data_IF_557762206495
#
_entry.id   IF_557762206495
#
_cell.length_a   1.000
_cell.length_b   1.000
_cell.length_c   1.000
_cell.angle_alpha   90.00
_cell.angle_beta   90.00
_cell.angle_gamma   90.00
#
_symmetry.space_group_name_H-M   'P 1'
#
loop_
_entity.id
_entity.type
_entity.pdbx_description
1 polymer ?
#
# COMPACT_ATOMS: atom_id res chain seq x y z
N UNK A 1 18.22 23.19 61.99
CA UNK A 1 18.66 25.11 61.47
C UNK A 1 19.03 25.21 60.33
N UNK A 2 17.94 25.14 59.67
CA UNK A 2 18.06 25.65 58.13
C UNK A 2 18.69 24.81 56.93
N UNK A 3 17.93 24.06 56.65
CA UNK A 3 16.61 24.39 55.34
C UNK A 3 16.86 24.27 53.98
N UNK A 4 16.08 23.39 53.79
CA UNK A 4 15.93 22.82 52.13
C UNK A 4 15.26 23.65 51.22
N UNK A 5 16.20 23.90 50.04
CA UNK A 5 15.66 24.65 48.75
C UNK A 5 15.92 23.74 47.66
N UNK A 6 15.54 22.42 47.97
CA UNK A 6 15.07 21.41 46.34
C UNK A 6 14.10 22.95 45.73
N UNK A 7 14.58 23.59 44.79
CA UNK A 7 14.05 24.20 43.57
C UNK A 7 13.50 23.45 42.79
N UNK A 8 11.79 22.87 43.33
CA UNK A 8 11.19 22.63 42.73
C UNK A 8 10.60 23.48 41.30
N UNK A 9 11.54 23.28 40.31
CA UNK A 9 10.71 24.10 39.27
C UNK A 9 9.43 23.32 38.45
N UNK A 10 8.29 24.03 38.62
CA UNK A 10 7.22 23.48 38.06
C UNK A 10 7.15 23.60 36.54
N UNK A 11 6.67 22.35 35.97
CA UNK A 11 5.63 22.18 35.34
C UNK A 11 6.14 22.18 33.70
N UNK A 12 7.37 21.43 33.54
CA UNK A 12 7.36 21.26 31.54
C UNK A 12 6.05 20.56 31.57
N UNK A 13 5.13 20.37 30.70
CA UNK A 13 4.21 19.15 29.89
C UNK A 13 5.55 18.09 29.35
N UNK A 14 5.95 17.64 29.85
CA UNK A 14 6.89 16.37 29.38
C UNK A 14 6.36 15.93 28.46
N UNK A 15 7.20 15.65 27.16
CA UNK A 15 7.26 14.79 25.64
C UNK A 15 8.07 13.80 26.37
N UNK A 16 7.61 12.61 26.20
CA UNK A 16 8.35 11.31 26.47
C UNK A 16 9.01 10.57 25.07
N UNK A 17 10.12 10.68 25.32
CA UNK A 17 10.88 9.67 24.38
C UNK A 17 10.33 8.65 24.20
N UNK A 18 9.73 8.05 23.31
CA UNK A 18 9.36 6.69 23.08
C UNK A 18 10.11 5.45 22.43
N UNK A 19 11.31 6.30 21.48
CA UNK A 19 12.34 5.49 21.32
C UNK A 19 12.96 5.70 19.98
N UNK A 20 13.76 4.95 19.10
CA UNK A 20 14.62 5.70 17.62
C UNK A 20 14.90 4.45 16.69
N UNK A 21 14.62 4.86 15.68
CA UNK A 21 14.62 3.78 14.87
C UNK A 21 16.57 3.76 13.95
N UNK A 22 16.39 2.68 13.14
CA UNK A 22 17.62 2.36 12.63
C UNK A 22 18.43 3.80 12.25
N UNK A 23 18.01 4.62 11.82
CA UNK A 23 17.79 5.60 11.02
C UNK A 23 18.56 6.58 11.70
N UNK A 24 17.93 6.59 13.21
CA UNK A 24 18.93 7.47 13.98
C UNK A 24 17.55 8.76 14.20
N UNK A 25 16.56 8.78 13.99
CA UNK A 25 15.10 9.24 13.79
C UNK A 25 14.67 9.19 15.63
N UNK A 26 14.02 10.29 16.09
CA UNK A 26 14.04 10.25 17.67
C UNK A 26 12.15 10.01 17.40
N UNK A 27 11.51 9.31 18.56
CA UNK A 27 10.06 9.06 18.27
C UNK A 27 9.38 9.65 19.80
N UNK A 28 8.91 10.58 19.95
CA UNK A 28 8.59 11.09 21.07
C UNK A 28 6.64 11.12 20.96
N UNK A 29 6.27 11.03 22.40
CA UNK A 29 4.62 10.51 22.61
C UNK A 29 4.67 11.93 24.18
N UNK A 30 3.72 12.95 23.94
CA UNK A 30 2.75 14.04 24.30
C UNK A 30 1.88 13.78 24.81
N UNK A 31 1.59 13.83 26.37
CA UNK A 31 0.48 13.96 27.03
C UNK A 31 -0.91 14.52 26.15
N UNK A 32 -2.22 14.27 25.67
CA UNK A 32 -2.57 15.07 25.70
C UNK A 32 -3.32 16.39 26.60
N UNK A 33 -3.56 17.64 26.72
CA UNK A 33 -3.65 18.30 26.55
C UNK A 33 -5.29 18.55 27.28
N UNK A 34 -5.68 17.99 28.55
CA UNK A 34 -7.33 18.06 28.80
C UNK A 34 -7.89 19.47 28.16
N UNK A 35 -8.69 19.12 27.55
CA UNK A 35 -9.55 20.15 26.95
C UNK A 35 -10.41 19.62 25.64
N UNK A 36 -10.05 19.35 25.20
CA UNK A 36 -11.58 18.35 24.08
C UNK A 36 -11.40 16.54 23.88
N UNK A 37 -9.81 16.56 23.83
CA UNK A 37 -9.90 14.82 23.07
C UNK A 37 -9.27 13.71 24.23
N UNK A 38 -8.07 14.92 24.90
CA UNK A 38 -6.85 13.59 25.97
C UNK A 38 -6.48 13.06 25.08
N UNK A 39 -6.30 13.15 24.05
CA UNK A 39 -5.34 11.68 23.05
C UNK A 39 -3.59 12.57 22.97
N UNK A 40 -3.29 11.29 23.34
CA UNK A 40 -1.97 11.68 23.28
C UNK A 40 -1.31 11.66 21.77
N UNK A 41 -0.36 12.97 21.31
CA UNK A 41 -0.18 13.32 20.55
C UNK A 41 1.34 12.38 20.26
N UNK A 42 1.64 11.80 18.78
CA UNK A 42 2.99 11.15 18.38
C UNK A 42 3.51 11.99 17.70
N UNK A 43 4.99 12.40 17.61
CA UNK A 43 5.89 13.12 16.52
C UNK A 43 6.99 12.61 16.06
N UNK A 44 7.69 12.56 15.12
CA UNK A 44 9.14 12.14 14.84
C UNK A 44 9.91 13.59 14.32
N UNK A 45 11.33 13.30 14.89
CA UNK A 45 12.13 14.28 15.01
C UNK A 45 13.14 13.62 13.96
N UNK A 46 13.42 14.00 12.90
CA UNK A 46 14.05 13.22 12.45
C UNK A 46 16.36 13.70 12.85
N UNK A 47 16.83 12.57 12.42
CA UNK A 47 18.38 13.08 12.57
C UNK A 47 18.65 14.42 12.13
N UNK A 48 18.49 14.30 10.46
CA UNK A 48 18.65 15.49 9.62
C UNK A 48 17.98 16.72 9.84
N UNK A 49 18.14 18.09 9.60
CA UNK A 49 17.23 18.60 9.25
C UNK A 49 17.34 18.83 7.60
N UNK A 50 15.65 18.52 7.63
CA UNK A 50 14.72 19.06 6.45
C UNK A 50 14.31 19.68 6.25
N UNK A 51 14.25 20.08 4.41
CA UNK A 51 14.16 20.92 4.18
C UNK A 51 11.86 20.83 3.66
N UNK A 52 11.17 21.47 3.93
CA UNK A 52 9.78 21.51 3.93
C UNK A 52 9.45 20.26 2.77
N UNK A 53 10.09 20.33 1.62
CA UNK A 53 9.20 19.38 0.91
C UNK A 53 9.60 17.83 1.34
N UNK A 54 10.52 17.54 1.64
CA UNK A 54 11.71 17.05 2.11
C UNK A 54 11.03 15.90 3.55
N UNK A 55 10.46 16.40 3.77
CA UNK A 55 9.75 15.82 5.20
C UNK A 55 8.43 14.57 4.62
N UNK A 56 7.89 14.97 3.88
CA UNK A 56 6.89 14.02 3.18
C UNK A 56 7.64 13.35 2.48
N UNK A 57 8.41 13.20 1.97
CA UNK A 57 9.05 11.57 1.52
C UNK A 57 9.93 11.05 2.64
N UNK A 58 10.42 11.65 3.58
CA UNK A 58 11.42 11.25 4.94
C UNK A 58 9.96 10.49 5.65
N UNK A 59 9.16 10.97 5.37
CA UNK A 59 7.91 10.11 6.51
C UNK A 59 7.11 9.05 5.76
N UNK A 60 7.61 8.46 4.59
CA UNK A 60 6.68 7.78 3.91
C UNK A 60 7.91 6.63 3.63
N UNK A 61 9.22 7.23 3.95
CA UNK A 61 10.23 6.15 4.25
C UNK A 61 10.58 5.60 5.56
N UNK A 62 9.94 5.98 6.96
CA UNK A 62 9.46 5.28 8.13
C UNK A 62 9.13 4.11 7.68
N UNK A 63 9.91 3.36 8.71
CA UNK A 63 9.41 1.49 9.08
C UNK A 63 8.37 1.92 9.26
N UNK A 64 7.65 1.01 8.77
CA UNK A 64 6.37 0.74 8.85
C UNK A 64 5.81 0.20 10.32
N UNK A 65 6.49 -0.20 11.07
CA UNK A 65 6.42 -0.10 12.54
C UNK A 65 6.39 0.88 13.51
N UNK A 66 6.85 1.86 12.78
CA UNK A 66 6.84 3.41 13.35
C UNK A 66 6.00 4.39 12.80
N UNK A 67 5.17 4.19 11.54
CA UNK A 67 4.08 4.77 10.91
C UNK A 67 2.85 4.08 11.46
N UNK A 68 2.94 2.94 12.04
CA UNK A 68 1.60 2.67 12.73
C UNK A 68 1.22 2.65 13.71
N UNK A 69 2.47 3.03 14.43
CA UNK A 69 2.78 3.90 15.78
C UNK A 69 2.01 5.50 16.01
N UNK A 70 2.65 5.80 14.92
CA UNK A 70 2.42 7.75 14.49
C UNK A 70 0.96 7.78 14.56
N UNK A 71 0.22 6.48 13.07
CA UNK A 71 -0.79 6.64 13.57
C UNK A 71 -2.03 6.28 14.43
N UNK A 72 -0.98 5.93 15.73
CA UNK A 72 -2.05 4.88 16.66
C UNK A 72 -2.72 4.03 16.16
N UNK A 73 -2.51 3.03 15.44
CA UNK A 73 -2.56 1.92 15.23
C UNK A 73 -2.47 0.61 15.62
N UNK A 74 -1.28 0.76 16.42
CA UNK A 74 -0.23 0.34 17.37
C UNK A 74 0.22 1.23 18.34
N UNK A 75 -0.72 0.89 19.79
CA UNK A 75 -0.04 1.37 21.18
C UNK A 75 1.18 1.40 21.29
N UNK A 76 1.88 0.49 21.59
CA UNK A 76 3.55 -0.19 21.71
C UNK A 76 4.48 0.39 20.88
N UNK A 77 4.95 1.02 21.07
CA UNK A 77 6.35 1.74 20.66
C UNK A 77 7.37 0.38 19.94
N UNK A 78 7.70 0.54 18.53
CA UNK A 78 8.45 -0.77 17.98
C UNK A 78 9.44 -0.90 19.04
N UNK A 79 10.31 -1.67 18.92
CA UNK A 79 11.44 -2.22 20.05
C UNK A 79 13.08 -2.08 18.58
N UNK A 80 13.85 -1.98 19.17
CA UNK A 80 15.26 -1.57 17.86
C UNK A 80 15.63 -3.43 17.26
N UNK A 81 15.25 -4.10 18.34
CA UNK A 81 15.03 -5.69 17.50
C UNK A 81 14.52 -6.30 17.14
N UNK A 82 12.99 -5.44 17.29
CA UNK A 82 11.94 -6.09 16.25
C UNK A 82 12.16 -5.34 14.71
N UNK A 83 13.13 -3.54 14.32
CA UNK A 83 13.04 -3.40 12.97
C UNK A 83 14.36 -4.18 12.79
N UNK A 84 15.46 -4.67 13.47
CA UNK A 84 16.45 -5.24 12.75
C UNK A 84 16.17 -6.72 12.35
N UNK A 85 15.20 -7.37 13.22
CA UNK A 85 14.93 -8.33 12.61
C UNK A 85 13.60 -8.28 11.25
N UNK A 86 13.11 -7.31 11.35
CA UNK A 86 12.06 -7.31 9.91
C UNK A 86 13.07 -6.93 8.84
N UNK A 87 14.29 -6.16 9.17
CA UNK A 87 15.40 -5.97 7.69
C UNK A 87 16.13 -6.81 7.24
N UNK A 88 16.19 -8.12 8.38
CA UNK A 88 16.56 -9.16 7.99
C UNK A 88 16.07 -10.38 6.98
N UNK A 89 14.40 -10.11 7.60
CA UNK A 89 13.39 -10.80 6.91
C UNK A 89 13.41 -10.12 5.14
N UNK A 90 13.43 -8.74 4.97
CA UNK A 90 12.97 -8.25 3.72
C UNK A 90 14.49 -8.52 3.10
N UNK A 91 15.62 -8.93 3.77
CA UNK A 91 16.56 -8.92 2.90
C UNK A 91 16.51 -10.00 1.94
N UNK A 92 16.43 -11.47 3.39
CA UNK A 92 15.82 -13.06 2.89
C UNK A 92 15.09 -12.88 1.83
N UNK A 93 13.77 -12.10 2.08
CA UNK A 93 12.96 -12.18 0.64
C UNK A 93 13.06 -11.98 -0.34
N UNK A 94 13.75 -10.53 -0.33
CA UNK A 94 14.24 -10.37 -1.70
C UNK A 94 14.85 -11.06 -2.47
N UNK A 95 15.83 -11.70 -1.89
CA UNK A 95 16.69 -12.93 -2.07
C UNK A 95 15.88 -13.86 -2.90
N UNK A 96 14.95 -14.55 -2.24
CA UNK A 96 13.75 -15.62 -2.57
C UNK A 96 12.81 -15.08 -3.32
N UNK A 97 12.80 -13.71 -3.95
CA UNK A 97 12.01 -13.07 -4.74
C UNK A 97 12.92 -13.17 -6.10
N UNK A 98 14.18 -12.76 -6.31
CA UNK A 98 14.92 -13.08 -7.26
C UNK A 98 15.16 -14.15 -7.79
N UNK A 99 15.35 -15.34 -7.19
CA UNK A 99 15.35 -16.93 -7.45
C UNK A 99 13.93 -17.44 -8.08
N UNK A 100 12.86 -16.53 -7.84
CA UNK A 100 11.75 -17.26 -8.05
C UNK A 100 11.35 -16.18 -10.07
N UNK A 101 11.65 -14.96 -9.76
CA UNK A 101 11.76 -14.51 -10.87
C UNK A 101 12.72 -14.60 -12.30
N UNK A 102 13.99 -15.17 -11.97
CA UNK A 102 15.12 -15.88 -12.69
C UNK A 102 14.42 -17.14 -13.32
N UNK A 103 13.89 -18.50 -12.37
CA UNK A 103 12.81 -19.01 -12.50
C UNK A 103 11.70 -18.76 -13.84
N UNK A 104 11.00 -17.82 -13.26
CA UNK A 104 9.46 -17.32 -14.00
C UNK A 104 10.14 -17.06 -15.46
N UNK A 105 11.43 -16.37 -15.37
CA UNK A 105 11.92 -15.38 -16.57
C UNK A 105 12.55 -17.01 -17.50
N UNK A 106 13.17 -17.63 -16.87
CA UNK A 106 13.26 -18.69 -17.84
C UNK A 106 12.84 -19.72 -18.52
N UNK A 107 11.13 -20.11 -17.97
CA UNK A 107 10.15 -20.29 -18.13
C UNK A 107 9.51 -20.00 -19.07
N UNK A 108 9.54 -18.60 -18.95
CA UNK A 108 8.87 -17.50 -20.25
C UNK A 108 9.54 -17.64 -21.40
N UNK A 109 10.53 -17.79 -21.40
CA UNK A 109 11.79 -17.97 -22.85
C UNK A 109 12.11 -19.35 -23.21
N UNK A 110 11.54 -20.03 -22.57
CA UNK A 110 11.53 -21.05 -22.91
C UNK A 110 10.16 -21.54 -23.68
N UNK A 111 8.92 -21.26 -22.90
CA UNK A 111 7.95 -21.32 -23.51
C UNK A 111 7.09 -20.57 -25.10
N UNK A 112 7.98 -19.29 -24.73
CA UNK A 112 8.52 -18.53 -26.22
C UNK A 112 9.18 -19.30 -27.27
N UNK A 113 9.91 -20.02 -27.24
CA UNK A 113 10.60 -20.91 -28.15
C UNK A 113 10.05 -21.94 -28.55
N UNK A 114 9.55 -22.37 -27.51
CA UNK A 114 8.59 -23.99 -27.94
C UNK A 114 7.13 -23.79 -28.29
N UNK A 115 6.50 -22.39 -28.43
CA UNK A 115 5.59 -22.18 -28.83
C UNK A 115 5.68 -22.20 -30.98
N UNK A 116 4.99 -22.94 -31.61
CA UNK A 116 4.91 -22.88 -32.71
C UNK A 116 4.29 -21.73 -33.41
N UNK A 117 5.00 -21.19 -34.22
CA UNK A 117 4.70 -19.92 -34.74
C UNK A 117 3.73 -19.89 -35.52
N UNK A 118 2.42 -19.73 -34.83
CA UNK A 118 0.93 -19.31 -35.19
C UNK A 118 1.26 -17.94 -35.48
N UNK A 119 0.54 -17.76 -37.12
CA UNK A 119 0.44 -15.99 -37.60
C UNK A 119 -0.27 -15.24 -36.56
N UNK A 120 0.00 -14.20 -36.61
CA UNK A 120 -0.49 -13.10 -35.58
C UNK A 120 -2.16 -13.48 -35.41
N UNK A 121 -2.87 -13.70 -34.44
CA UNK A 121 -4.29 -13.36 -34.02
C UNK A 121 -3.88 -12.76 -33.59
N UNK A 122 -4.92 -11.40 -33.95
CA UNK A 122 -4.94 -9.95 -33.06
C UNK A 122 -5.49 -10.33 -31.74
N UNK A 123 -4.34 -10.11 -30.72
CA UNK A 123 -4.71 -9.97 -28.99
C UNK A 123 -5.06 -8.71 -29.11
N UNK A 124 -6.56 -7.94 -28.65
CA UNK A 124 -6.13 -6.88 -28.61
C UNK A 124 -5.94 -6.29 -27.90
N UNK A 125 -4.55 -5.67 -27.63
CA UNK A 125 -4.24 -4.90 -26.52
C UNK A 125 -5.10 -3.68 -26.06
N UNK A 126 -5.30 -4.24 -24.53
CA UNK A 126 -6.08 -3.44 -24.03
C UNK A 126 -5.09 -2.06 -24.02
N UNK A 127 -5.06 -1.50 -24.19
CA UNK A 127 -3.50 -0.27 -24.28
C UNK A 127 -4.34 0.41 -22.71
N UNK A 128 -2.92 -0.23 -22.13
CA UNK A 128 -3.16 0.49 -20.58
C UNK A 128 -2.15 2.08 -21.38
N UNK A 129 -3.03 2.78 -20.63
CA UNK A 129 -2.63 4.41 -20.73
C UNK A 129 -0.86 4.16 -20.75
N UNK A 130 -0.42 5.37 -21.56
CA UNK A 130 1.20 5.99 -21.01
C UNK A 130 0.59 7.64 -20.93
N UNK A 131 1.62 8.10 -20.17
CA UNK A 131 1.39 9.05 -19.44
C UNK A 131 1.47 10.77 -19.93
N UNK A 132 0.56 11.60 -18.91
CA UNK A 132 0.03 12.98 -19.16
C UNK A 132 1.50 13.06 -19.66
N UNK A 133 2.08 13.97 -20.07
CA UNK A 133 3.01 14.67 -20.92
C UNK A 133 2.09 15.97 -21.72
N UNK A 134 2.64 17.50 -21.34
CA UNK A 134 2.28 18.55 -21.69
C UNK A 134 2.45 18.46 -23.26
N UNK A 135 1.56 18.99 -24.38
CA UNK A 135 2.24 20.01 -25.16
C UNK A 135 0.84 20.01 -26.12
N UNK A 136 0.44 21.52 -26.08
CA UNK A 136 0.35 22.22 -27.74
C UNK A 136 -1.58 21.89 -28.18
N UNK A 137 -2.08 22.46 -28.12
CA UNK A 137 -3.62 22.77 -28.69
C UNK A 137 -2.79 23.17 -30.11
N UNK A 138 -3.90 22.23 -31.32
CA UNK A 138 -3.97 23.17 -32.19
C UNK A 138 -5.40 23.43 -32.82
N UNK A 139 -5.95 24.21 -32.67
CA UNK A 139 -7.77 24.44 -33.13
C UNK A 139 -7.56 24.03 -34.52
N UNK A 140 -8.36 23.14 -35.15
CA UNK A 140 -9.55 23.43 -36.34
C UNK A 140 -10.97 23.71 -36.25
N UNK A 141 -11.46 24.05 -36.91
CA UNK A 141 -12.55 24.46 -37.59
C UNK A 141 -13.97 24.17 -37.73
N UNK A 142 -14.60 24.47 -37.05
CA UNK A 142 -16.37 24.90 -37.78
C UNK A 142 -17.05 24.20 -37.96
N UNK A 143 -18.19 23.49 -37.80
CA UNK A 143 -19.49 23.12 -38.41
C UNK A 143 -19.74 21.85 -38.74
N UNK A 144 -20.16 21.66 -37.58
CA UNK A 144 -20.95 19.76 -37.77
C UNK A 144 -22.94 20.33 -36.59
N UNK A 145 -23.57 20.54 -37.92
CA UNK A 145 -24.91 20.77 -37.17
C UNK A 145 -25.39 19.47 -36.13
N UNK A 146 -25.92 20.40 -35.28
CA UNK A 146 -26.13 20.12 -34.14
C UNK A 146 -27.46 19.55 -34.23
N UNK A 147 -27.95 18.29 -34.71
CA UNK A 147 -29.59 17.70 -34.96
C UNK A 147 -29.44 17.19 -32.86
N UNK A 148 -30.66 18.49 -32.41
CA UNK A 148 -30.83 18.23 -30.83
C UNK A 148 -31.63 16.42 -30.50
N UNK A 149 -31.91 15.83 -31.59
CA UNK A 149 -32.70 14.80 -31.37
C UNK A 149 -31.55 13.17 -30.93
N UNK A 150 -29.98 13.59 -31.99
CA UNK A 150 -29.08 12.57 -31.94
C UNK A 150 -28.53 12.90 -30.77
N UNK A 151 -28.46 14.28 -30.13
CA UNK A 151 -27.81 14.38 -28.39
C UNK A 151 -28.58 14.05 -27.09
N UNK A 152 -29.87 14.04 -27.36
CA UNK A 152 -31.04 13.45 -26.57
C UNK A 152 -30.89 11.93 -26.32
N UNK A 153 -30.86 11.19 -27.70
CA UNK A 153 -31.09 9.85 -27.29
C UNK A 153 -29.77 9.45 -27.06
N UNK A 154 -28.16 9.85 -26.99
CA UNK A 154 -27.01 9.71 -26.88
C UNK A 154 -26.89 9.71 -25.29
N UNK A 155 -27.65 10.84 -24.74
CA UNK A 155 -27.48 11.54 -23.31
C UNK A 155 -28.75 10.10 -22.28
N UNK A 156 -29.32 10.08 -23.65
CA UNK A 156 -30.64 8.93 -22.36
C UNK A 156 -29.60 7.46 -22.55
N UNK A 157 -29.44 7.22 -23.29
CA UNK A 157 -28.65 6.15 -23.36
C UNK A 157 -27.20 6.18 -22.31
N UNK A 158 -26.63 6.98 -21.88
CA UNK A 158 -25.54 6.83 -21.10
C UNK A 158 -26.22 7.14 -19.92
N UNK A 159 -27.50 7.36 -19.83
CA UNK A 159 -28.34 7.29 -18.34
C UNK A 159 -28.62 6.21 -18.13
N UNK A 160 -29.07 5.38 -19.38
CA UNK A 160 -29.02 3.76 -19.08
C UNK A 160 -28.00 3.35 -17.96
N UNK A 161 -26.99 3.44 -18.73
CA UNK A 161 -25.74 2.46 -18.91
C UNK A 161 -25.01 3.23 -17.55
N UNK A 162 -25.08 4.29 -16.79
CA UNK A 162 -24.92 4.56 -15.53
C UNK A 162 -25.80 3.87 -14.02
N UNK A 163 -27.66 3.90 -14.96
CA UNK A 163 -28.25 3.61 -13.70
C UNK A 163 -28.32 1.92 -13.78
N UNK A 164 -27.34 1.14 -14.68
CA UNK A 164 -27.23 -0.46 -13.90
C UNK A 164 -26.09 -0.12 -13.26
N UNK A 165 -26.90 -0.94 -12.24
CA UNK A 165 -25.60 -1.05 -10.60
C UNK A 165 -24.59 -1.75 -11.18
N UNK A 166 -23.58 -1.73 -10.87
CA UNK A 166 -22.57 -2.56 -10.81
C UNK A 166 -23.24 -4.09 -10.21
N UNK A 167 -23.96 -4.12 -9.48
CA UNK A 167 -24.25 -5.51 -8.51
C UNK A 167 -25.27 -6.19 -8.95
N UNK A 168 -25.59 -5.94 -10.24
CA UNK A 168 -26.77 -6.72 -10.70
C UNK A 168 -25.95 -7.87 -11.56
N UNK A 169 -24.32 -8.12 -11.07
CA UNK A 169 -24.33 -9.65 -11.32
C UNK A 169 -23.97 -10.27 -9.78
N UNK A 170 -24.30 -9.24 -9.11
CA UNK A 170 -24.13 -10.39 -7.73
C UNK A 170 -25.42 -11.21 -7.31
N UNK A 171 -25.28 -12.89 -7.20
CA UNK A 171 -26.16 -13.28 -6.72
C UNK A 171 -25.94 -13.50 -4.87
N UNK A 172 -26.76 -13.44 -4.10
CA UNK A 172 -26.91 -13.70 -2.96
C UNK A 172 -26.05 -15.57 -2.89
N UNK A 173 -25.22 -15.38 -2.46
CA UNK A 173 -24.67 -17.08 -2.19
C UNK A 173 -25.71 -17.94 -1.40
N UNK A 174 -26.58 -18.95 -1.46
CA UNK A 174 -27.24 -19.49 -0.87
C UNK A 174 -26.82 -19.69 0.54
N UNK A 175 -27.47 -19.31 1.88
CA UNK A 175 -26.57 -19.26 2.50
C UNK A 175 -26.74 -20.73 3.42
N UNK A 176 -27.00 -21.98 3.37
CA UNK A 176 -27.02 -23.17 3.34
C UNK A 176 -25.43 -23.62 2.85
N UNK A 177 -24.56 -23.13 1.68
CA UNK A 177 -23.55 -23.40 1.78
C UNK A 177 -22.19 -22.76 2.49
N UNK A 178 -22.42 -22.26 3.70
CA UNK A 178 -21.36 -21.40 4.50
C UNK A 178 -21.16 -22.60 5.73
N UNK A 179 -21.23 -23.82 5.46
CA UNK A 179 -20.24 -24.56 6.80
C UNK A 179 -19.04 -24.08 6.58
N UNK A 180 -18.31 -23.69 7.19
CA UNK A 180 -16.69 -23.35 7.19
C UNK A 180 -15.82 -24.63 7.01
N UNK A 181 -15.25 -24.90 5.31
CA UNK A 181 -14.58 -26.32 5.20
C UNK A 181 -12.90 -25.38 6.01
N UNK A 182 -13.07 -26.60 6.90
CA UNK A 182 -11.83 -26.51 8.06
C UNK A 182 -10.68 -26.77 6.85
N UNK A 183 -9.70 -25.56 7.11
CA UNK A 183 -8.78 -25.53 5.96
C UNK A 183 -7.73 -26.99 6.23
N UNK A 184 -7.93 -27.86 5.00
CA UNK A 184 -6.88 -28.98 5.34
C UNK A 184 -6.08 -28.66 4.47
N UNK A 185 -4.43 -28.58 4.99
CA UNK A 185 -3.65 -28.76 4.32
C UNK A 185 -3.42 -30.21 3.00
N UNK A 186 -3.36 -29.89 1.82
CA UNK A 186 -2.86 -31.19 1.42
C UNK A 186 -1.68 -31.75 1.42
N UNK A 187 -0.54 -32.61 2.20
CA UNK A 187 0.21 -32.96 1.57
C UNK A 187 0.24 -33.74 0.41
N UNK A 188 1.44 -33.14 -0.67
CA UNK A 188 1.67 -33.72 -1.46
C UNK A 188 2.60 -34.80 -1.42
N UNK A 189 1.66 -35.92 -2.08
CA UNK A 189 1.84 -37.50 -1.88
C UNK A 189 2.94 -37.47 -2.95
N UNK A 190 4.38 -37.71 -2.27
CA UNK A 190 5.39 -38.36 -3.26
C UNK A 190 5.15 -39.37 -3.91
N UNK A 191 4.88 -39.44 -5.00
CA UNK A 191 4.55 -40.57 -6.33
C UNK A 191 6.47 -40.66 -5.98
N UNK A 192 7.00 -41.77 -5.65
CA UNK A 192 8.36 -42.26 -6.70
C UNK A 192 9.04 -43.52 -5.42
N UNK A 193 8.78 -44.59 -5.78
CA UNK A 193 9.06 -45.75 -5.68
C UNK A 193 8.49 -46.57 -5.93
N UNK A 194 8.82 -47.35 -7.15
CA UNK A 194 8.79 -48.51 -8.40
C UNK A 194 10.79 -48.97 -7.48
N UNK A 195 10.72 -50.08 -7.38
CA UNK A 195 11.91 -50.55 -7.71
C UNK A 195 11.63 -52.13 -7.51
N UNK A 196 12.80 -52.72 -7.88
CA UNK A 196 12.93 -53.63 -9.40
C UNK A 196 11.81 -54.94 -9.09
#
# INVERSE_FOLDING_TARGET
MLGFLRHVWPWGKGRYLAGYDLQGNRFYEYPGKAAVSGRTRRVVEYRRRLAHAEYVDEQRNLPVQWQAWLSRLRETAPSLAELQNERLRFQQLRENVAVIQERERAERAAATLAAPAEPPKETSVVQSAPPKSEAQAPIPPAAKQDDPIAQEAERRWKREQMNKSPLTGFRPVDPSLDEPVSWQPRAARRRGARSP
#
